data_IF_884190425592
#
_entry.id   IF_884190425592
#
_cell.length_a   1.000
_cell.length_b   1.000
_cell.length_c   1.000
_cell.angle_alpha   90.00
_cell.angle_beta   90.00
_cell.angle_gamma   90.00
#
_symmetry.space_group_name_H-M   'P 1'
#
loop_
_entity.id
_entity.type
_entity.pdbx_description
1 polymer ?
#
# COMPACT_ATOMS: atom_id res chain seq x y z
N UNK A 1 18.09 -36.66 -8.69
CA UNK A 1 17.32 -35.75 -8.47
C UNK A 1 15.83 -35.96 -8.29
N UNK A 2 15.77 -35.56 -6.60
CA UNK A 2 14.32 -36.25 -5.90
C UNK A 2 13.48 -35.66 -6.42
N UNK A 3 12.25 -36.34 -6.59
CA UNK A 3 10.63 -35.79 -7.03
C UNK A 3 10.15 -34.35 -6.22
N UNK A 4 10.94 -34.74 -4.77
CA UNK A 4 10.50 -33.62 -3.98
C UNK A 4 11.76 -31.63 -4.09
N UNK A 5 12.62 -32.33 -4.23
CA UNK A 5 13.43 -31.29 -4.72
C UNK A 5 13.20 -30.75 -6.23
N UNK A 6 12.33 -31.50 -7.49
CA UNK A 6 11.89 -31.00 -8.60
C UNK A 6 10.87 -30.22 -8.26
N UNK A 7 9.81 -30.06 -7.01
CA UNK A 7 8.59 -29.73 -7.03
C UNK A 7 9.46 -28.34 -6.44
N UNK A 8 10.21 -28.46 -5.73
CA UNK A 8 11.00 -26.89 -5.37
C UNK A 8 11.06 -26.22 -6.23
N UNK A 9 11.97 -26.24 -6.82
CA UNK A 9 12.56 -25.63 -8.10
C UNK A 9 10.77 -25.10 -8.89
N UNK A 10 10.48 -26.16 -9.55
CA UNK A 10 9.46 -25.60 -10.07
C UNK A 10 7.74 -24.57 -9.32
N UNK A 11 7.88 -24.66 -8.37
CA UNK A 11 7.33 -23.84 -7.15
C UNK A 11 7.91 -22.63 -7.26
N UNK A 12 8.97 -22.46 -7.31
CA UNK A 12 9.92 -21.13 -7.30
C UNK A 12 10.27 -20.68 -8.43
N UNK A 13 9.94 -21.23 -9.81
CA UNK A 13 9.65 -20.92 -10.76
C UNK A 13 8.40 -20.11 -10.79
N UNK A 14 7.39 -20.83 -10.44
CA UNK A 14 5.68 -20.03 -10.59
C UNK A 14 5.57 -18.95 -9.99
N UNK A 15 6.14 -19.21 -8.91
CA UNK A 15 6.09 -17.94 -7.69
C UNK A 15 6.95 -17.00 -8.39
N UNK A 16 8.11 -16.89 -9.34
CA UNK A 16 8.83 -15.75 -10.02
C UNK A 16 8.05 -15.34 -11.03
N UNK A 17 7.27 -16.01 -12.00
CA UNK A 17 6.57 -16.02 -12.85
C UNK A 17 5.22 -14.97 -12.55
N UNK A 18 4.97 -15.47 -11.36
CA UNK A 18 2.98 -14.40 -11.10
C UNK A 18 3.62 -13.20 -10.54
N UNK A 19 5.30 -13.66 -9.68
CA UNK A 19 4.94 -12.35 -9.35
C UNK A 19 5.46 -11.19 -10.44
N UNK A 20 5.66 -11.18 -11.38
CA UNK A 20 5.83 -10.15 -12.80
C UNK A 20 4.59 -10.15 -13.44
N UNK A 21 3.97 -11.00 -12.96
CA UNK A 21 2.48 -11.20 -14.05
C UNK A 21 1.05 -10.01 -13.69
N UNK A 22 1.03 -9.40 -14.25
CA UNK A 22 -0.65 -8.84 -13.89
C UNK A 22 -1.90 -9.50 -14.48
N UNK A 23 -3.06 -8.84 -13.70
CA UNK A 23 -4.28 -9.68 -13.41
C UNK A 23 -4.83 -10.63 -14.90
N UNK A 24 -4.89 -10.16 -16.08
CA UNK A 24 -5.16 -10.48 -17.75
C UNK A 24 -4.05 -11.55 -17.81
N UNK A 25 -3.18 -11.84 -17.28
CA UNK A 25 -2.12 -12.69 -17.75
C UNK A 25 -1.66 -13.81 -16.64
N UNK A 26 -2.52 -13.91 -15.60
CA UNK A 26 -2.75 -14.40 -15.00
C UNK A 26 -3.73 -15.73 -15.28
N UNK A 27 -4.88 -15.27 -16.12
CA UNK A 27 -6.05 -16.40 -16.46
C UNK A 27 -5.46 -16.46 -17.94
N UNK A 28 -4.72 -16.03 -18.46
CA UNK A 28 -4.01 -16.62 -19.44
C UNK A 28 -3.15 -17.86 -19.41
N UNK A 29 -1.98 -17.75 -18.00
CA UNK A 29 -1.87 -19.04 -17.57
C UNK A 29 -2.15 -19.73 -16.72
N UNK A 30 -3.92 -19.56 -16.34
CA UNK A 30 -4.15 -20.82 -15.88
C UNK A 30 -5.00 -21.74 -17.02
N UNK A 31 -5.79 -21.02 -18.56
CA UNK A 31 -5.78 -21.50 -19.40
C UNK A 31 -4.73 -22.47 -20.09
N UNK A 32 -3.53 -22.21 -19.71
CA UNK A 32 -2.67 -22.85 -20.45
C UNK A 32 -2.44 -23.95 -19.49
N UNK A 33 -1.74 -23.97 -18.23
CA UNK A 33 -2.19 -25.06 -17.33
C UNK A 33 -2.93 -26.55 -17.65
N UNK A 34 -4.53 -25.35 -17.87
CA UNK A 34 -5.60 -26.65 -18.03
C UNK A 34 -5.72 -27.22 -19.73
N UNK A 35 -4.86 -26.58 -21.12
CA UNK A 35 -4.87 -27.21 -22.31
C UNK A 35 -3.75 -28.04 -21.91
N UNK A 36 -2.40 -28.00 -21.33
CA UNK A 36 -1.17 -28.61 -21.79
C UNK A 36 -0.80 -29.58 -20.21
N UNK A 37 -0.91 -29.50 -19.34
CA UNK A 37 -1.00 -30.52 -18.33
C UNK A 37 -2.33 -31.73 -17.98
N UNK A 38 -1.71 -33.32 -17.60
CA UNK A 38 -2.79 -33.76 -16.99
C UNK A 38 -3.33 -33.19 -15.91
N UNK A 39 -4.75 -34.02 -15.60
CA UNK A 39 -5.62 -32.90 -14.45
C UNK A 39 -4.70 -33.09 -13.16
N UNK A 40 -4.31 -34.38 -12.70
CA UNK A 40 -3.35 -34.67 -11.43
C UNK A 40 -1.99 -33.52 -11.25
N UNK A 41 -1.49 -33.27 -12.66
CA UNK A 41 -0.37 -32.24 -12.49
C UNK A 41 -0.68 -30.49 -12.49
N UNK A 42 -1.86 -30.41 -13.16
CA UNK A 42 -2.49 -29.24 -13.29
C UNK A 42 -3.30 -28.55 -11.95
N UNK A 43 -3.99 -29.84 -11.29
CA UNK A 43 -4.27 -29.51 -9.86
C UNK A 43 -2.68 -29.13 -8.80
N UNK A 44 -1.92 -29.43 -9.05
CA UNK A 44 -0.54 -28.87 -8.41
C UNK A 44 -0.66 -27.73 -8.51
N UNK A 45 -0.31 -27.32 -9.99
CA UNK A 45 0.57 -26.19 -10.05
C UNK A 45 -0.76 -24.83 -9.89
N UNK A 46 -2.06 -25.86 -10.52
CA UNK A 46 -3.06 -24.84 -9.87
C UNK A 46 -3.39 -24.38 -8.30
N UNK A 47 -3.27 -25.23 -7.51
CA UNK A 47 -2.79 -24.61 -5.68
C UNK A 47 -1.81 -23.74 -6.01
N UNK A 48 -0.45 -24.41 -6.66
CA UNK A 48 0.69 -23.22 -5.92
C UNK A 48 -0.11 -21.88 -6.79
N UNK A 49 -0.49 -21.87 -8.22
CA UNK A 49 -0.94 -20.50 -8.62
C UNK A 49 -2.11 -19.68 -7.72
N UNK A 50 -3.04 -20.30 -6.44
CA UNK A 50 -4.09 -20.12 -5.54
C UNK A 50 -2.99 -19.29 -4.72
N UNK A 51 -2.10 -20.26 -3.85
CA UNK A 51 -0.97 -19.64 -2.98
C UNK A 51 -0.39 -18.28 -3.11
N UNK A 52 0.22 -18.61 -4.23
CA UNK A 52 0.92 -16.95 -4.98
C UNK A 52 0.15 -16.39 -4.75
N UNK A 53 -1.14 -16.14 -5.23
CA UNK A 53 -1.98 -14.76 -5.29
C UNK A 53 -2.32 -14.81 -3.67
N UNK A 54 -3.01 -15.47 -3.46
CA UNK A 54 -3.86 -15.08 -2.03
C UNK A 54 -2.45 -14.11 -1.25
N UNK A 55 -1.20 -14.69 -1.39
CA UNK A 55 0.17 -14.43 -0.70
C UNK A 55 0.23 -13.08 -1.15
N UNK A 56 0.24 -12.84 -2.38
CA UNK A 56 0.18 -11.27 -3.07
C UNK A 56 -0.40 -11.01 -2.18
N UNK A 57 -1.84 -10.31 -2.25
CA UNK A 57 -2.95 -10.07 -2.10
C UNK A 57 -2.97 -9.60 -0.62
N UNK A 58 -2.20 -10.57 0.14
CA UNK A 58 -2.06 -10.35 1.60
C UNK A 58 -1.28 -9.13 1.61
N UNK A 59 -0.11 -9.42 1.04
CA UNK A 59 1.11 -8.84 1.04
C UNK A 59 0.43 -6.71 0.83
N UNK A 60 -0.23 -6.81 -0.11
CA UNK A 60 -0.57 -5.64 -0.71
C UNK A 60 -1.35 -4.94 0.19
N UNK A 61 -2.50 -5.97 0.68
CA UNK A 61 -3.19 -5.41 1.58
C UNK A 61 -2.38 -5.25 3.24
N UNK A 62 -1.65 -5.34 3.23
CA UNK A 62 -0.70 -4.88 4.49
C UNK A 62 0.25 -3.77 4.06
N UNK A 63 0.52 -3.54 3.10
CA UNK A 63 1.22 -2.16 2.46
C UNK A 63 0.46 -1.25 2.81
N UNK A 64 -1.26 -1.63 1.93
CA UNK A 64 -1.43 -0.76 1.87
C UNK A 64 -2.19 0.04 3.17
N UNK A 65 -2.48 -0.65 4.15
CA UNK A 65 -2.85 -0.90 5.21
C UNK A 65 -2.08 0.49 6.38
N UNK A 66 -1.09 -0.12 5.73
CA UNK A 66 0.56 0.23 7.09
C UNK A 66 0.22 1.60 6.45
N UNK A 67 0.36 2.21 5.03
CA UNK A 67 0.58 3.43 4.53
C UNK A 67 -0.56 4.04 4.72
N UNK A 68 -1.94 3.79 4.92
CA UNK A 68 -3.33 4.64 5.42
C UNK A 68 -3.09 5.06 6.78
N UNK A 69 -2.65 3.77 7.65
CA UNK A 69 -2.48 3.78 9.14
C UNK A 69 -1.43 5.20 9.34
N UNK A 70 -0.22 4.85 8.31
CA UNK A 70 0.65 5.98 9.01
C UNK A 70 -0.11 7.48 8.23
N UNK A 71 -0.77 8.24 7.17
CA UNK A 71 -1.35 8.93 7.01
C UNK A 71 -2.12 9.45 8.03
N UNK A 72 -3.03 8.73 8.70
CA UNK A 72 -4.02 8.71 9.38
C UNK A 72 -3.82 9.20 10.88
N UNK A 73 -2.46 8.59 11.21
CA UNK A 73 -1.83 9.31 11.97
C UNK A 73 -0.80 10.33 12.29
N UNK A 74 -0.62 10.84 11.01
CA UNK A 74 -0.31 11.89 10.66
C UNK A 74 -1.43 13.04 10.57
N UNK A 75 -2.35 12.52 9.97
CA UNK A 75 -3.91 13.55 10.30
C UNK A 75 -4.16 13.75 11.53
N UNK A 76 -4.18 13.08 12.57
CA UNK A 76 -4.34 13.11 13.93
C UNK A 76 -3.64 13.78 14.84
N UNK A 77 -2.60 13.50 14.03
CA UNK A 77 -0.98 14.53 14.95
C UNK A 77 -1.12 15.72 14.60
N UNK A 78 -1.43 16.35 13.05
CA UNK A 78 -1.82 17.54 13.05
C UNK A 78 -2.95 18.29 13.51
N UNK A 79 -4.18 17.57 13.51
CA UNK A 79 -5.67 18.13 14.07
C UNK A 79 -5.10 17.87 15.49
N UNK A 80 -4.44 17.44 16.11
CA UNK A 80 -4.28 17.55 18.24
C UNK A 80 -3.33 18.72 18.08
N UNK A 81 -2.18 18.68 17.21
CA UNK A 81 -1.21 20.04 17.25
C UNK A 81 -1.98 21.45 17.22
N UNK A 82 -2.49 20.67 16.14
CA UNK A 82 -3.63 22.45 15.43
C UNK A 82 -4.22 23.45 16.58
N UNK A 83 -4.83 22.07 17.29
CA UNK A 83 -6.22 22.32 18.46
C UNK A 83 -5.39 22.92 20.08
N UNK A 84 -4.14 22.50 19.76
CA UNK A 84 -3.45 22.32 21.62
C UNK A 84 -2.78 24.08 20.87
N UNK A 85 -2.48 24.21 20.20
CA UNK A 85 -1.51 25.30 19.70
C UNK A 85 -2.02 26.88 19.53
N UNK A 86 -3.31 26.34 18.51
CA UNK A 86 -3.63 28.01 18.08
C UNK A 86 -5.55 27.78 18.31
N UNK A 87 -5.87 26.72 18.81
CA UNK A 87 -7.18 26.64 19.41
C UNK A 87 -8.07 25.62 18.25
N UNK A 88 -9.30 25.63 18.63
CA UNK A 88 -10.57 24.91 17.50
C UNK A 88 -10.93 25.84 15.97
N UNK A 89 -10.12 26.88 16.03
CA UNK A 89 -10.52 28.00 14.90
C UNK A 89 -9.66 27.42 13.63
N UNK A 90 -8.28 27.06 14.23
CA UNK A 90 -7.51 26.16 13.62
C UNK A 90 -7.58 24.76 12.76
N UNK A 91 -8.76 24.09 13.00
CA UNK A 91 -9.36 22.74 12.34
C UNK A 91 -9.82 23.10 11.28
N UNK A 92 -10.50 24.52 11.20
CA UNK A 92 -10.82 24.72 9.62
C UNK A 92 -10.17 24.45 8.72
N UNK A 93 -8.51 24.31 9.14
CA UNK A 93 -7.71 23.53 7.88
C UNK A 93 -7.46 22.58 7.56
N UNK A 94 -8.04 21.45 8.09
CA UNK A 94 -7.95 20.43 8.36
C UNK A 94 -9.10 19.89 6.88
N UNK A 95 -9.86 20.37 6.62
CA UNK A 95 -10.59 19.85 5.28
C UNK A 95 -9.91 19.31 3.95
N UNK A 96 -8.76 20.71 3.89
CA UNK A 96 -7.79 20.74 3.09
C UNK A 96 -6.29 20.34 3.41
N UNK A 97 -5.76 19.80 4.73
CA UNK A 97 -4.90 19.03 4.89
C UNK A 97 -5.76 17.42 4.74
N UNK A 98 -6.87 17.28 4.71
CA UNK A 98 -7.07 15.73 4.59
C UNK A 98 -6.57 15.63 3.04
N UNK A 99 -6.40 16.47 2.13
CA UNK A 99 -6.19 16.25 0.29
C UNK A 99 -5.35 16.31 0.43
N UNK A 100 -4.50 16.66 1.54
CA UNK A 100 -2.74 15.80 1.12
C UNK A 100 -2.47 14.87 1.42
N UNK A 101 -2.38 14.14 0.33
CA UNK A 101 -1.41 13.12 0.52
C UNK A 101 -0.34 12.37 0.54
N UNK A 102 0.50 13.39 -0.01
CA UNK A 102 1.90 13.42 0.26
C UNK A 102 2.09 12.94 1.79
N UNK A 103 3.43 12.45 2.13
CA UNK A 103 3.34 12.20 3.73
C UNK A 103 4.49 13.12 3.66
N UNK A 104 5.63 13.82 3.13
CA UNK A 104 6.42 14.64 3.04
C UNK A 104 5.98 16.48 3.66
N UNK A 105 5.01 16.72 2.76
CA UNK A 105 4.37 17.67 3.15
C UNK A 105 3.08 17.97 3.96
N UNK A 106 2.78 16.68 4.51
CA UNK A 106 2.06 16.47 6.16
C UNK A 106 2.81 16.44 7.06
N UNK A 107 4.50 15.80 7.24
CA UNK A 107 5.15 15.61 8.00
C UNK A 107 5.84 17.17 8.10
N UNK A 108 6.38 17.99 6.98
CA UNK A 108 6.48 19.56 6.77
C UNK A 108 5.54 20.42 7.94
N UNK A 109 4.50 20.06 7.74
CA UNK A 109 2.49 20.94 8.12
C UNK A 109 3.07 20.51 9.85
N UNK A 110 2.91 19.41 9.95
CA UNK A 110 2.95 18.42 11.46
C UNK A 110 4.40 19.27 12.05
N UNK A 111 5.70 19.38 11.58
CA UNK A 111 6.97 20.13 12.32
C UNK A 111 6.79 21.68 12.45
N UNK A 112 6.45 22.08 11.49
CA UNK A 112 6.03 23.33 12.26
C UNK A 112 4.64 23.92 12.59
N UNK A 113 3.79 23.35 12.99
CA UNK A 113 3.05 23.32 14.40
C UNK A 113 4.17 23.23 15.30
N UNK A 114 4.72 22.13 15.24
CA UNK A 114 5.08 21.83 16.28
C UNK A 114 6.37 22.46 17.01
N UNK A 115 7.29 23.67 16.15
CA UNK A 115 8.18 24.69 16.51
C UNK A 115 7.55 25.86 16.67
N UNK A 116 5.92 26.09 16.41
CA UNK A 116 5.52 27.28 17.05
C UNK A 116 4.81 27.90 15.88
N UNK A 117 5.34 28.07 14.44
CA UNK A 117 5.30 28.55 13.42
C UNK A 117 3.63 29.95 13.61
N UNK A 118 3.51 30.73 13.02
CA UNK A 118 2.39 31.45 13.38
C UNK A 118 1.51 30.67 12.46
N UNK A 119 0.17 31.13 12.90
CA UNK A 119 -1.25 30.09 12.65
C UNK A 119 -0.85 30.47 10.95
N UNK A 120 -0.95 32.03 10.50
CA UNK A 120 -1.22 32.46 8.99
C UNK A 120 -0.18 31.85 7.84
N UNK A 121 1.41 31.51 8.44
CA UNK A 121 2.38 30.89 7.94
C UNK A 121 2.21 29.35 7.62
N UNK A 122 1.18 29.10 8.82
CA UNK A 122 0.92 27.49 8.10
C UNK A 122 -0.49 27.37 7.54
N UNK A 123 -0.89 28.55 7.16
CA UNK A 123 -2.57 28.48 6.60
C UNK A 123 -1.55 28.52 4.90
N UNK A 124 -0.60 29.47 4.42
CA UNK A 124 0.28 29.44 3.57
C UNK A 124 0.90 28.09 3.28
N UNK A 125 1.69 27.54 4.19
CA UNK A 125 2.09 26.27 3.52
C UNK A 125 1.03 25.27 3.40
N UNK A 126 -0.39 24.89 4.28
CA UNK A 126 -1.13 24.39 3.46
C UNK A 126 -1.55 24.54 1.91
N UNK A 127 -1.64 25.84 1.80
CA UNK A 127 -2.27 26.29 0.28
C UNK A 127 -1.23 25.79 -0.48
N UNK A 128 0.23 26.32 -0.36
CA UNK A 128 0.68 25.75 -1.42
C UNK A 128 0.86 23.91 -1.43
N UNK A 129 0.81 23.38 -0.35
CA UNK A 129 0.78 22.05 -0.31
C UNK A 129 -0.40 21.36 -1.35
N UNK A 130 -1.36 22.25 -1.46
CA UNK A 130 -2.77 22.12 -2.02
C UNK A 130 -2.19 22.38 -3.83
N UNK A 131 -1.04 23.21 -4.40
CA UNK A 131 -0.82 23.42 -6.00
C UNK A 131 0.01 22.44 -6.14
#
# INVERSE_FOLDING_TARGET
MDQETGMQYLEAVIRYVLSTLEGTEVDTLKQMVDERLSAEKGEFVMTTIAEALFNKGVQQGIQQGILQGKLEGLYNAIEFGLEIRYGTQALEMMEGIRKITEMDRLSAIRDAIRVGVKMEDIQDLVQACRA
#
